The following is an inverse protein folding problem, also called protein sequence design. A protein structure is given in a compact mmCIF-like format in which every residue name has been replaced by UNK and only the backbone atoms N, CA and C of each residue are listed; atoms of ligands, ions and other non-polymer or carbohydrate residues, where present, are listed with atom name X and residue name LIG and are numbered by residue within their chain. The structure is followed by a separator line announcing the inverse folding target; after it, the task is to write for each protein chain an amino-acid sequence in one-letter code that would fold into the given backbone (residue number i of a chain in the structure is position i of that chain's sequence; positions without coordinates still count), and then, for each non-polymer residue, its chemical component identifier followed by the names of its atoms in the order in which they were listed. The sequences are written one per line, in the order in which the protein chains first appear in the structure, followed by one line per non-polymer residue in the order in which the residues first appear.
data_IF_635003568734
#
_entry.id   IF_635003568734
#
_cell.length_a   1.000
_cell.length_b   1.000
_cell.length_c   1.000
_cell.angle_alpha   90.00
_cell.angle_beta   90.00
_cell.angle_gamma   90.00
#
_symmetry.space_group_name_H-M   'P 1'
#
loop_
_entity.id
_entity.type
_entity.pdbx_description
1 polymer ?
#
# COMPACT_ATOMS: atom_id res chain seq x y z
N UNK A 1 1.34 7.49 13.04
CA UNK A 1 0.54 7.66 11.86
C UNK A 1 1.42 8.56 11.05
N UNK A 2 1.93 8.08 9.66
CA UNK A 2 2.58 8.92 8.80
C UNK A 2 1.92 10.04 8.71
N UNK A 3 3.24 11.63 8.69
CA UNK A 3 2.49 13.02 8.80
C UNK A 3 2.96 13.38 7.04
N UNK A 4 1.82 12.97 6.21
CA UNK A 4 1.70 12.87 4.79
C UNK A 4 1.54 14.90 5.17
N UNK A 5 2.20 15.00 3.56
CA UNK A 5 1.59 16.91 3.03
C UNK A 5 1.22 17.34 2.17
N UNK A 6 0.82 18.47 1.38
CA UNK A 6 0.31 18.95 0.84
C UNK A 6 -1.08 18.76 0.48
N UNK A 7 -1.30 18.04 -0.96
CA UNK A 7 -2.58 18.11 -1.15
C UNK A 7 -3.11 16.54 -0.22
N UNK A 8 -2.09 15.80 0.92
CA UNK A 8 -2.05 14.91 1.64
C UNK A 8 -2.00 15.08 2.81
N UNK A 9 -2.08 16.43 3.34
CA UNK A 9 -1.96 17.01 4.21
C UNK A 9 -3.03 16.48 5.77
N UNK A 10 -4.37 16.57 4.77
CA UNK A 10 -5.73 16.19 5.81
C UNK A 10 -5.65 14.67 6.16
N UNK A 11 -5.51 13.74 5.87
CA UNK A 11 -5.18 12.23 5.68
C UNK A 11 -4.60 12.07 7.07
N UNK A 12 -3.37 12.99 7.03
CA UNK A 12 -2.65 12.52 8.52
C UNK A 12 -4.20 12.52 9.71
N UNK A 13 -3.42 12.05 10.70
CA UNK A 13 -4.24 11.58 12.07
C UNK A 13 -3.23 13.16 12.65
N UNK A 14 -4.24 13.89 13.62
CA UNK A 14 -4.15 15.17 14.66
C UNK A 14 -2.80 14.20 15.39
N UNK A 15 -2.57 12.95 15.90
CA UNK A 15 -1.62 12.33 16.46
C UNK A 15 -0.55 11.49 15.52
N UNK A 16 -0.39 12.14 14.66
CA UNK A 16 0.69 11.42 13.62
C UNK A 16 1.86 11.77 14.24
N UNK A 17 3.41 11.48 13.77
CA UNK A 17 4.46 11.97 13.75
C UNK A 17 4.45 13.50 13.79
N UNK A 18 5.11 14.22 14.34
CA UNK A 18 5.90 15.30 13.84
C UNK A 18 7.35 14.92 12.61
N UNK A 19 6.97 15.33 11.91
CA UNK A 19 8.17 15.10 10.16
C UNK A 19 9.97 14.97 11.11
N UNK A 20 10.36 15.83 12.26
CA UNK A 20 11.29 15.55 13.13
C UNK A 20 11.24 14.70 14.28
N UNK A 21 10.45 14.28 15.14
CA UNK A 21 9.85 13.07 15.86
C UNK A 21 10.39 12.28 14.65
N UNK A 22 9.38 11.79 13.28
CA UNK A 22 9.85 10.66 12.86
C UNK A 22 11.73 10.38 11.99
N UNK A 23 12.08 11.24 12.12
CA UNK A 23 13.27 11.59 11.62
C UNK A 23 14.37 10.63 12.59
N UNK A 24 13.69 11.67 13.87
CA UNK A 24 14.76 11.00 15.06
C UNK A 24 14.64 9.84 15.31
N UNK A 25 12.96 9.14 15.31
CA UNK A 25 13.32 7.87 15.10
C UNK A 25 13.86 6.65 14.54
N UNK A 26 13.41 7.27 13.44
CA UNK A 26 14.05 6.34 11.66
C UNK A 26 16.21 6.39 12.18
N UNK A 27 16.33 7.66 12.55
CA UNK A 27 17.76 8.06 12.88
C UNK A 27 18.12 7.04 14.31
N UNK A 28 17.94 6.90 15.31
CA UNK A 28 17.88 5.98 16.16
C UNK A 28 17.35 4.15 15.85
N UNK A 29 16.86 4.09 15.40
CA UNK A 29 16.74 2.16 14.35
C UNK A 29 18.14 2.58 13.70
N UNK A 30 18.61 2.91 13.11
CA UNK A 30 19.88 2.84 12.03
C UNK A 30 20.98 2.63 13.02
N UNK A 31 20.98 3.52 14.11
CA UNK A 31 21.94 3.92 15.09
C UNK A 31 22.24 2.18 15.94
N UNK A 32 21.18 1.82 16.17
CA UNK A 32 20.74 0.52 16.43
C UNK A 32 20.70 -0.82 15.64
N UNK A 33 20.71 -0.57 14.60
CA UNK A 33 20.88 -1.44 13.62
C UNK A 33 19.72 -2.26 13.70
N UNK A 34 18.33 -1.34 13.57
CA UNK A 34 16.98 -1.99 13.44
C UNK A 34 16.79 -1.72 12.26
N UNK A 35 16.34 -2.57 11.58
CA UNK A 35 15.42 -2.22 10.04
C UNK A 35 13.61 -1.30 10.65
N UNK A 36 13.96 -0.47 9.83
CA UNK A 36 12.28 -0.16 9.37
C UNK A 36 11.52 -0.87 8.88
N UNK A 37 10.28 -1.12 8.61
CA UNK A 37 9.42 -1.66 7.29
C UNK A 37 8.29 -0.84 7.68
N UNK A 38 8.03 -0.01 7.02
CA UNK A 38 7.02 0.94 6.67
C UNK A 38 5.79 0.45 5.77
N UNK A 39 4.40 0.19 7.06
CA UNK A 39 3.35 -0.41 6.14
C UNK A 39 2.11 1.09 5.70
N UNK A 40 2.18 0.34 4.77
CA UNK A 40 0.86 1.70 4.14
C UNK A 40 0.11 0.94 3.26
N UNK A 41 -1.40 1.07 3.67
CA UNK A 41 -2.42 0.66 3.22
C UNK A 41 -2.80 1.12 2.24
N UNK A 42 -2.69 0.19 0.77
CA UNK A 42 -2.82 0.76 -0.64
C UNK A 42 -4.23 -0.32 -1.30
N UNK A 43 -4.89 -0.90 -0.38
CA UNK A 43 -6.34 -1.37 -1.07
C UNK A 43 -7.43 -1.89 -0.16
N UNK A 44 -7.34 -2.69 0.87
CA UNK A 44 -8.31 -2.36 2.17
C UNK A 44 -7.61 -0.95 3.03
N UNK A 45 -8.79 -1.15 4.36
CA UNK A 45 -8.29 -0.03 5.14
C UNK A 45 -8.07 0.95 4.83
N UNK A 46 -8.75 1.58 4.17
CA UNK A 46 -8.51 3.03 3.20
C UNK A 46 -9.10 3.63 4.05
N UNK A 47 -9.92 3.56 5.23
CA UNK A 47 -10.66 4.36 5.91
C UNK A 47 -10.42 5.91 6.40
N UNK A 48 -8.44 5.73 6.56
CA UNK A 48 -8.10 6.85 7.06
C UNK A 48 -8.09 8.23 6.07
N UNK A 49 -7.76 7.41 4.48
CA UNK A 49 -8.21 8.32 3.31
C UNK A 49 -9.32 8.62 2.79
N UNK A 50 -9.90 7.64 2.36
CA UNK A 50 -11.03 7.21 1.68
C UNK A 50 -12.42 8.18 2.77
N UNK A 51 -12.73 8.13 4.23
CA UNK A 51 -13.42 9.01 4.45
C UNK A 51 -13.90 10.46 3.99
N UNK A 52 -12.43 10.80 3.28
CA UNK A 52 -12.59 12.46 2.89
C UNK A 52 -13.64 13.03 1.80
N UNK A 53 -14.34 13.52 1.83
CA UNK A 53 -14.86 14.12 0.57
C UNK A 53 -14.40 14.18 -0.51
N UNK A 54 -13.60 14.66 -0.97
CA UNK A 54 -12.36 14.56 -2.16
C UNK A 54 -11.86 13.28 -2.49
N UNK A 55 -11.71 12.53 -1.81
CA UNK A 55 -11.43 11.05 -2.17
C UNK A 55 -12.27 9.79 -2.35
N UNK A 56 -13.70 10.82 -2.01
CA UNK A 56 -14.96 9.61 -2.12
C UNK A 56 -15.15 8.69 -3.45
N UNK A 57 -15.25 9.76 -4.70
CA UNK A 57 -15.05 9.36 -6.04
C UNK A 57 -13.73 8.11 -6.48
N UNK A 58 -13.08 7.79 -5.30
CA UNK A 58 -12.05 6.44 -5.71
C UNK A 58 -12.41 5.38 -4.71
N UNK A 59 -13.46 5.24 -4.17
CA UNK A 59 -14.61 4.48 -3.25
C UNK A 59 -14.91 2.68 -4.20
N UNK A 60 -14.25 1.56 -4.38
CA UNK A 60 -15.11 0.88 -4.85
C UNK A 60 -16.33 0.49 -4.43
N UNK A 61 -17.00 0.78 -3.33
CA UNK A 61 -18.44 0.72 -2.94
C UNK A 61 -18.39 2.35 -2.14
N UNK A 62 -19.50 2.83 -2.93
CA UNK A 62 -19.91 4.00 -2.52
C UNK A 62 -20.06 5.04 -1.16
N UNK A 63 -20.83 3.81 -0.82
CA UNK A 63 -21.39 4.05 0.80
C UNK A 63 -20.44 3.63 2.19
N UNK A 64 -19.19 2.56 1.45
CA UNK A 64 -18.20 2.43 2.30
C UNK A 64 -16.79 2.62 2.15
N UNK A 65 -15.77 3.08 3.22
CA UNK A 65 -14.77 4.22 2.87
C UNK A 65 -13.71 3.33 3.06
N UNK A 66 -13.93 1.81 3.06
CA UNK A 66 -12.66 0.94 3.54
C UNK A 66 -12.14 0.73 2.28
N UNK A 67 -12.47 0.36 0.97
CA UNK A 67 -11.89 -0.28 0.56
C UNK A 67 -11.57 0.90 -1.50
N UNK A 68 -10.31 0.83 -1.75
CA UNK A 68 -10.38 1.87 -2.94
C UNK A 68 -10.63 1.10 -4.49
N UNK A 69 -11.01 1.57 -4.93
CA UNK A 69 -11.49 1.18 -6.45
C UNK A 69 -9.85 1.11 -7.45
N UNK A 70 -9.28 -0.01 -7.98
CA UNK A 70 -8.21 -0.25 -8.04
C UNK A 70 -8.39 0.14 -10.10
N UNK A 71 -9.75 0.47 -10.54
CA UNK A 71 -9.47 0.92 -11.94
C UNK A 71 -9.57 1.77 -11.87
N UNK A 72 -10.09 2.91 -11.36
CA UNK A 72 -9.62 4.67 -11.15
C UNK A 72 -8.49 5.18 -10.91
N UNK A 73 -7.62 5.89 -12.48
CA UNK A 73 -6.16 6.29 -12.58
C UNK A 73 -5.79 7.25 -11.70
N UNK A 74 -6.81 7.84 -11.01
CA UNK A 74 -6.90 8.81 -9.80
C UNK A 74 -6.35 7.84 -8.22
N UNK A 75 -6.92 6.71 -8.03
CA UNK A 75 -6.21 5.88 -7.10
C UNK A 75 -4.95 5.37 -7.42
N UNK A 76 -4.02 5.23 -8.60
CA UNK A 76 -3.20 4.52 -8.75
C UNK A 76 -2.31 6.33 -8.58
N UNK A 77 -2.66 7.54 -8.99
CA UNK A 77 -1.82 8.16 -8.43
C UNK A 77 -2.08 8.78 -6.99
N UNK A 78 -3.25 8.54 -6.22
CA UNK A 78 -2.97 9.00 -4.92
C UNK A 78 -2.18 7.87 -4.12
N UNK A 79 -1.65 6.68 -4.46
CA UNK A 79 -1.03 5.49 -4.02
C UNK A 79 0.53 6.10 -3.91
N UNK A 80 0.00 6.12 -5.28
CA UNK A 80 1.81 6.88 -5.63
C UNK A 80 2.38 7.97 -4.88
N UNK A 81 1.73 8.93 -4.77
CA UNK A 81 2.24 10.12 -3.81
C UNK A 81 1.84 9.51 -2.66
N UNK A 82 1.46 8.80 -1.61
CA UNK A 82 1.48 8.17 -0.44
C UNK A 82 2.81 7.36 -0.36
N UNK A 83 3.13 6.62 -0.99
CA UNK A 83 4.11 5.80 -1.41
C UNK A 83 5.19 6.19 -1.48
N UNK A 84 5.46 7.61 -2.43
CA UNK A 84 6.49 8.29 -2.46
C UNK A 84 6.86 8.96 -1.38
N UNK A 85 6.24 9.54 -0.74
CA UNK A 85 6.53 10.78 0.68
C UNK A 85 7.02 9.63 1.60
N UNK A 86 6.41 8.35 1.81
CA UNK A 86 7.11 7.42 2.89
C UNK A 86 8.57 6.87 2.76
N UNK A 87 8.54 7.00 1.38
CA UNK A 87 9.77 6.04 0.85
C UNK A 87 10.80 7.71 0.57
N UNK A 88 10.57 9.01 0.38
CA UNK A 88 11.68 9.95 0.42
C UNK A 88 11.78 10.40 1.51
N UNK A 89 10.78 10.08 2.52
CA UNK A 89 11.26 10.65 4.02
C UNK A 89 11.98 9.27 4.61
N UNK A 90 12.06 8.40 4.49
CA UNK A 90 13.18 7.37 4.80
C UNK A 90 14.44 7.89 4.35
N UNK A 91 14.64 8.05 3.18
CA UNK A 91 16.05 7.73 2.05
C UNK A 91 16.77 9.23 2.48
N UNK A 92 15.86 9.98 3.50
CA UNK A 92 16.85 11.49 3.96
C UNK A 92 17.64 10.78 5.44
N UNK A 93 17.65 9.68 5.50
CA UNK A 93 18.45 8.61 6.70
C UNK A 93 19.08 7.88 6.37
N UNK A 94 18.43 6.55 5.40
CA UNK A 94 18.38 5.78 4.87
C UNK A 94 17.76 4.99 3.95
N UNK A 95 18.52 4.72 2.68
CA UNK A 95 17.17 4.00 1.78
C UNK A 95 16.57 2.64 2.40
N UNK A 96 15.23 2.46 2.11
CA UNK A 96 14.56 1.08 2.77
C UNK A 96 15.02 0.27 1.94
N UNK A 97 14.64 -1.41 2.43
CA UNK A 97 14.87 -2.67 1.67
C UNK A 97 13.73 -3.12 1.83
N UNK A 98 12.69 -3.13 2.58
CA UNK A 98 11.42 -3.49 2.32
C UNK A 98 10.45 -2.29 2.48
N UNK A 99 9.38 -2.31 1.76
CA UNK A 99 8.33 -1.68 2.10
C UNK A 99 6.90 -2.39 2.57
N UNK A 100 6.20 -3.13 3.24
CA UNK A 100 4.38 -3.55 3.26
C UNK A 100 3.43 -2.55 2.47
N UNK A 101 2.83 -3.24 1.52
CA UNK A 101 1.51 -2.17 0.93
C UNK A 101 0.39 -2.79 1.32
N UNK A 102 0.20 -3.85 2.74
CA UNK A 102 -0.98 -4.02 3.43
C UNK A 102 -1.99 -4.92 2.30
N UNK A 103 -2.49 -4.83 1.71
CA UNK A 103 -3.49 -5.35 0.68
C UNK A 103 -4.44 -6.71 1.46
N UNK A 104 -5.01 -6.39 2.86
CA UNK A 104 -5.55 -7.40 3.77
C UNK A 104 -7.26 -7.28 3.58
N UNK A 105 -7.87 -8.41 3.42
CA UNK A 105 -9.70 -8.41 4.06
C UNK A 105 -10.23 -7.24 3.18
N UNK A 106 -9.93 -6.82 1.43
CA UNK A 106 -10.28 -6.37 0.56
C UNK A 106 -11.70 -7.02 0.46
N UNK A 107 -13.21 -7.06 0.98
CA UNK A 107 -14.39 -7.41 1.40
C UNK A 107 -15.06 -6.59 -0.11
N UNK A 108 -14.71 -6.30 -0.33
CA UNK A 108 -15.39 -4.98 -1.79
C UNK A 108 -14.57 -5.36 -2.61
N UNK A 109 -15.17 -6.05 -4.29
CA UNK A 109 -14.55 -6.50 -5.59
C UNK A 109 -15.57 -6.25 -5.94
N UNK A 110 -14.98 -5.71 -7.77
CA UNK A 110 -15.84 -6.08 -8.90
C UNK A 110 -17.61 -5.48 -8.62
N UNK A 111 -17.73 -3.92 -7.88
CA UNK A 111 -19.03 -3.51 -7.36
C UNK A 111 -19.00 -2.38 -7.83
N UNK A 112 -17.97 -1.42 -8.15
CA UNK A 112 -18.25 -0.22 -8.69
C UNK A 112 -17.92 -0.29 -10.57
N UNK A 113 -18.19 0.56 -11.25
CA UNK A 113 -18.92 0.67 -12.65
C UNK A 113 -17.82 0.11 -13.29
N UNK A 114 -16.19 0.75 -13.06
CA UNK A 114 -15.21 0.92 -12.91
C UNK A 114 -14.33 -0.37 -13.06
N UNK A 115 -14.61 -1.28 -12.15
CA UNK A 115 -13.93 -2.61 -11.74
C UNK A 115 -15.14 -3.50 -12.89
N UNK A 116 -16.36 -3.95 -12.73
CA UNK A 116 -17.05 -4.20 -13.55
C UNK A 116 -17.02 -4.11 -15.28
N UNK A 117 -16.30 -3.13 -15.72
CA UNK A 117 -16.10 -3.14 -16.94
C UNK A 117 -15.38 -3.63 -17.66
N UNK A 118 -13.73 -4.18 -16.58
CA UNK A 118 -12.82 -5.05 -16.79
C UNK A 118 -13.17 -6.24 -16.90
N UNK A 119 -14.64 -6.73 -16.38
CA UNK A 119 -15.07 -8.52 -16.62
C UNK A 119 -13.60 -9.23 -15.91
N UNK A 120 -13.04 -8.92 -15.27
CA UNK A 120 -12.15 -9.61 -14.17
C UNK A 120 -12.73 -10.59 -13.18
N UNK A 121 -12.12 -11.55 -12.56
CA UNK A 121 -13.04 -12.31 -11.45
C UNK A 121 -12.04 -11.88 -10.59
N UNK A 122 -12.69 -11.84 -8.81
CA UNK A 122 -11.89 -10.84 -7.93
C UNK A 122 -10.66 -10.96 -7.39
N UNK A 123 -9.92 -12.56 -7.77
CA UNK A 123 -8.57 -12.83 -7.52
C UNK A 123 -7.87 -11.84 -8.78
N UNK A 124 -8.35 -12.13 -10.23
CA UNK A 124 -7.75 -11.70 -11.16
C UNK A 124 -7.26 -9.94 -11.19
N UNK A 125 -8.70 -9.35 -10.53
CA UNK A 125 -8.32 -7.53 -10.34
C UNK A 125 -7.24 -7.57 -9.57
N UNK A 126 -7.39 -8.45 -8.31
CA UNK A 126 -6.54 -8.50 -6.78
C UNK A 126 -5.26 -8.56 -7.14
N UNK A 127 -4.89 -9.44 -8.13
CA UNK A 127 -3.59 -9.62 -8.28
C UNK A 127 -3.13 -8.91 -9.29
N UNK A 128 -3.81 -8.20 -9.69
CA UNK A 128 -3.75 -6.91 -11.13
C UNK A 128 -3.32 -5.26 -9.92
N UNK A 129 -4.21 -5.06 -9.08
CA UNK A 129 -3.93 -3.98 -8.27
C UNK A 129 -2.50 -4.37 -7.62
N UNK A 130 -2.35 -5.43 -6.85
CA UNK A 130 -0.63 -5.36 -5.96
C UNK A 130 0.14 -5.91 -7.07
N UNK A 131 0.23 -6.02 -8.46
CA UNK A 131 1.01 -6.16 -9.80
C UNK A 131 1.10 -4.90 -9.97
N UNK A 132 0.32 -3.71 -9.64
CA UNK A 132 -0.03 -2.44 -10.21
C UNK A 132 1.22 -1.63 -8.94
N UNK A 133 0.71 -1.75 -7.61
CA UNK A 133 1.20 -1.24 -6.58
C UNK A 133 2.81 -1.82 -6.25
N UNK A 134 3.15 -3.00 -6.76
CA UNK A 134 4.66 -3.43 -6.84
C UNK A 134 5.29 -3.00 -7.95
N UNK A 135 4.51 -2.36 -8.94
CA UNK A 135 5.63 -1.75 -10.48
C UNK A 135 5.91 -0.06 -10.19
N UNK A 136 4.80 0.12 -9.17
CA UNK A 136 4.66 1.65 -8.35
C UNK A 136 6.04 1.87 -7.43
N UNK A 137 6.27 0.78 -6.51
CA UNK A 137 7.38 0.65 -5.68
C UNK A 137 8.75 0.41 -6.36
N UNK A 138 8.67 -0.20 -7.30
CA UNK A 138 9.61 -0.41 -8.37
C UNK A 138 10.37 0.80 -9.21
N UNK A 139 9.56 1.56 -9.95
CA UNK A 139 9.45 2.87 -10.37
C UNK A 139 9.87 4.04 -9.33
N UNK A 140 9.49 3.85 -8.32
CA UNK A 140 10.18 5.16 -7.00
C UNK A 140 11.20 4.38 -6.90
N UNK A 141 11.73 3.46 -6.58
CA UNK A 141 12.55 2.87 -5.90
C UNK A 141 13.18 1.17 -6.63
N UNK A 142 13.91 0.41 -7.32
CA UNK A 142 13.70 -0.87 -7.99
C UNK A 142 14.70 -1.73 -6.93
N UNK A 143 15.31 -0.83 -5.74
CA UNK A 143 15.93 -2.02 -4.75
C UNK A 143 14.83 -2.64 -3.75
N UNK A 144 13.98 -1.86 -3.70
CA UNK A 144 12.95 -1.99 -2.51
C UNK A 144 11.88 -3.28 -3.27
N UNK A 145 12.55 -4.43 -1.90
CA UNK A 145 11.36 -5.24 -1.79
C UNK A 145 10.28 -5.38 -1.12
N UNK A 146 8.72 -5.70 -1.59
CA UNK A 146 7.53 -5.33 -1.27
C UNK A 146 7.25 -6.55 -0.66
N UNK A 147 6.45 -6.09 0.26
CA UNK A 147 5.77 -7.35 1.25
C UNK A 147 4.14 -7.07 1.48
N UNK A 148 3.52 -7.86 1.15
CA UNK A 148 1.73 -7.79 1.68
C UNK A 148 1.45 -8.91 2.32
N UNK A 149 -0.01 -8.50 2.99
CA UNK A 149 -0.56 -9.49 3.91
C UNK A 149 -0.59 -10.70 3.15
N UNK A 150 -1.14 -12.11 3.48
CA UNK A 150 -1.26 -13.08 2.42
C UNK A 150 -2.87 -13.86 2.37
N UNK A 151 -3.85 -13.04 3.06
CA UNK A 151 -5.09 -13.67 3.92
C UNK A 151 -6.01 -13.54 2.26
N UNK A 152 -5.81 -12.77 1.41
CA UNK A 152 -6.47 -12.09 -0.31
C UNK A 152 -6.10 -13.46 -0.86
N UNK A 153 -4.85 -14.00 -0.78
CA UNK A 153 -4.67 -15.65 -1.60
C UNK A 153 -4.54 -16.84 -1.31
N UNK A 154 -4.85 -16.77 0.10
CA UNK A 154 -4.47 -18.06 1.02
C UNK A 154 -6.57 -18.86 0.74
N UNK A 155 -7.60 -17.45 0.26
CA UNK A 155 -8.85 -18.11 -0.12
C UNK A 155 -8.80 -19.21 -0.78
N UNK A 156 -9.46 -20.45 -0.16
CA UNK A 156 -9.34 -21.39 -0.69
C UNK A 156 -10.07 -22.11 -2.25
N UNK A 157 -10.03 -20.80 -2.87
CA UNK A 157 -10.72 -20.44 -4.11
C UNK A 157 -9.59 -20.29 -5.15
N UNK A 158 -8.63 -19.83 -4.86
CA UNK A 158 -7.17 -19.84 -5.86
C UNK A 158 -6.62 -20.83 -6.01
N UNK A 159 -6.37 -21.63 -7.29
CA UNK A 159 -5.76 -22.73 -7.71
C UNK A 159 -4.20 -22.24 -7.35
N UNK A 160 -3.56 -22.52 -6.88
CA UNK A 160 -2.54 -22.22 -6.38
C UNK A 160 -1.39 -21.84 -7.34
N UNK A 161 -1.51 -20.36 -8.10
CA UNK A 161 -0.52 -19.64 -8.83
C UNK A 161 0.89 -19.23 -8.35
N UNK A 162 1.90 -19.82 -9.18
CA UNK A 162 2.81 -19.84 -9.02
C UNK A 162 3.58 -18.63 -8.49
N UNK A 163 3.49 -18.25 -7.23
CA UNK A 163 4.00 -16.92 -6.41
C UNK A 163 5.22 -17.67 -6.13
N UNK A 164 6.89 -17.37 -6.96
CA UNK A 164 7.79 -17.91 -6.55
C UNK A 164 8.23 -17.21 -5.03
N UNK A 165 7.50 -17.94 -3.98
CA UNK A 165 7.93 -18.22 -2.67
C UNK A 165 9.66 -18.08 -3.17
N UNK A 166 10.47 -17.51 -2.35
CA UNK A 166 11.80 -17.67 -2.43
C UNK A 166 11.93 -18.30 -0.86
N UNK A 167 12.52 -19.48 -1.11
CA UNK A 167 12.61 -20.40 0.25
C UNK A 167 14.10 -19.96 0.43
N UNK A 168 14.61 -19.16 1.78
CA UNK A 168 15.68 -18.84 1.48
C UNK A 168 16.59 -20.69 2.45
N UNK A 169 16.72 -21.08 1.17
CA UNK A 169 17.51 -22.65 1.22
C UNK A 169 18.80 -22.05 2.31
N UNK A 170 18.83 -22.49 3.98
CA UNK A 170 20.02 -22.28 4.18
C UNK A 170 21.02 -23.48 3.90
N UNK A 171 22.32 -22.59 3.43
CA UNK A 171 23.01 -23.61 3.20
C UNK A 171 23.86 -23.50 4.38
N UNK A 172 24.19 -24.78 5.22
CA UNK A 172 25.15 -24.77 5.53
C UNK A 172 26.26 -25.88 4.83
#
# INVERSE_FOLDING_TARGET
MFPYVDSLANISSAYAYKRNELLMFINSAKNLKIEIIPLIQTFGHMEFVLKWNEFAHLRELQNRSKDICPSNPESRQLITTMLKQVIDMHALIYPLQHIHVGCDEVRSLNVCPNCKKRKLKNIDLFVDHVKEVSSIVKELNPAIKVLMWADMLLDASIPKMLVKVHSHGSSV
#
